data_IF_347701872580
#
_entry.id   IF_347701872580
#
_cell.length_a   1.000
_cell.length_b   1.000
_cell.length_c   1.000
_cell.angle_alpha   90.00
_cell.angle_beta   90.00
_cell.angle_gamma   90.00
#
_symmetry.space_group_name_H-M   'P 1'
#
loop_
_entity.id
_entity.type
_entity.pdbx_description
1 polymer ?
#
# COMPACT_ATOMS: atom_id res chain seq x y z
N UNK A 1 7.97 2.46 1.13
CA UNK A 1 9.48 3.30 1.25
C UNK A 1 9.61 4.30 0.73
N UNK A 2 10.35 5.24 1.78
CA UNK A 2 10.50 6.70 2.29
C UNK A 2 9.41 7.49 1.75
N UNK A 3 9.89 7.58 0.39
CA UNK A 3 9.25 8.59 -0.40
C UNK A 3 7.83 8.11 -1.10
N UNK A 4 7.80 7.51 -1.11
CA UNK A 4 6.80 6.44 -1.81
C UNK A 4 5.76 5.46 -0.89
N UNK A 5 4.35 5.02 -1.43
CA UNK A 5 3.71 3.28 -0.80
C UNK A 5 3.46 2.76 -2.12
N UNK A 6 3.15 1.33 -1.89
CA UNK A 6 2.67 0.65 -2.67
C UNK A 6 1.55 -0.20 -1.55
N UNK A 7 0.56 0.04 -2.38
CA UNK A 7 -0.68 -1.09 -1.80
C UNK A 7 -1.58 -2.14 -2.44
N UNK A 8 -1.85 -3.21 -1.50
CA UNK A 8 -2.59 -3.65 -2.28
C UNK A 8 -3.89 -3.52 -1.41
N UNK A 9 -5.16 -3.25 -2.09
CA UNK A 9 -6.40 -3.00 -1.19
C UNK A 9 -7.71 -3.40 -1.97
N UNK A 10 -8.62 -3.49 -1.51
CA UNK A 10 -9.85 -3.92 -2.21
C UNK A 10 -11.02 -2.56 -1.43
N UNK A 11 -11.10 -1.66 -2.19
CA UNK A 11 -12.28 -0.79 -2.42
C UNK A 11 -13.65 -1.01 -1.92
N UNK A 12 -13.91 -0.22 -1.01
CA UNK A 12 -15.32 -0.86 -0.27
C UNK A 12 -16.42 -0.90 -2.02
N UNK A 13 -17.60 -1.38 -1.62
CA UNK A 13 -18.64 -1.47 -2.64
C UNK A 13 -18.59 -0.89 -3.68
N UNK A 14 -19.25 0.85 -2.97
CA UNK A 14 -19.32 1.70 -3.43
C UNK A 14 -18.82 2.94 -3.32
N UNK A 15 -17.38 2.63 -3.30
CA UNK A 15 -16.17 3.30 -3.79
C UNK A 15 -14.97 3.01 -4.62
N UNK A 16 -15.32 4.13 -5.46
CA UNK A 16 -14.04 3.97 -6.49
C UNK A 16 -12.83 4.16 -6.18
N UNK A 17 -11.89 3.43 -6.98
CA UNK A 17 -10.67 3.52 -6.75
C UNK A 17 -9.87 4.63 -6.74
N UNK A 18 -10.29 5.48 -7.41
CA UNK A 18 -10.03 6.78 -7.80
C UNK A 18 -10.28 8.40 -5.83
N UNK A 19 -11.42 7.87 -5.65
CA UNK A 19 -12.24 8.36 -4.22
C UNK A 19 -11.31 7.13 -3.34
N UNK A 20 -11.01 6.65 -3.40
CA UNK A 20 -10.09 5.77 -1.75
C UNK A 20 -8.88 5.94 -2.23
N UNK A 21 -8.51 6.65 -3.36
CA UNK A 21 -6.94 7.19 -3.03
C UNK A 21 -6.73 8.33 -2.21
N UNK A 22 -8.02 9.13 -3.19
CA UNK A 22 -8.25 10.24 -2.77
C UNK A 22 -8.67 11.00 -0.77
N UNK A 23 -8.81 9.91 -0.68
CA UNK A 23 -9.01 9.79 0.97
C UNK A 23 -8.15 9.46 1.59
N UNK A 24 -7.02 8.42 1.34
CA UNK A 24 -5.90 8.02 1.76
C UNK A 24 -5.14 8.86 1.94
N UNK A 25 -4.59 10.22 0.25
CA UNK A 25 -3.78 10.52 0.40
C UNK A 25 -4.13 11.93 0.87
N UNK A 26 -5.51 12.58 0.76
CA UNK A 26 -5.93 13.90 1.15
C UNK A 26 -6.11 13.68 2.85
N UNK A 27 -6.43 12.88 3.52
CA UNK A 27 -5.90 12.58 4.53
C UNK A 27 -4.77 12.36 5.56
N UNK A 28 -4.17 11.80 4.92
CA UNK A 28 -2.55 11.95 5.39
C UNK A 28 -1.89 13.07 5.30
N UNK A 29 -2.04 13.74 4.09
CA UNK A 29 -1.68 15.38 4.02
C UNK A 29 -2.23 16.13 4.95
N UNK A 30 -3.46 15.92 5.23
CA UNK A 30 -3.89 16.75 6.12
C UNK A 30 -3.52 16.62 8.11
N UNK A 31 -2.91 15.06 8.23
CA UNK A 31 -2.56 15.12 9.51
C UNK A 31 -1.12 15.23 9.28
N UNK A 32 -0.15 15.26 8.43
CA UNK A 32 0.88 15.73 8.25
C UNK A 32 1.00 17.03 8.25
N UNK A 33 -0.10 17.98 8.01
CA UNK A 33 0.02 19.70 8.28
C UNK A 33 -0.23 20.18 9.02
N UNK A 34 -1.18 19.16 10.26
CA UNK A 34 -1.77 19.17 11.81
C UNK A 34 -0.65 19.24 12.63
N UNK A 35 -0.05 17.88 12.26
CA UNK A 35 1.45 17.57 13.42
C UNK A 35 2.64 18.04 13.19
N UNK A 36 2.92 18.05 11.89
CA UNK A 36 4.36 18.29 11.35
C UNK A 36 4.54 19.67 10.79
N UNK A 37 3.31 20.16 10.87
CA UNK A 37 3.69 22.08 10.38
C UNK A 37 4.11 21.83 8.73
N UNK A 38 3.78 21.15 8.14
CA UNK A 38 4.41 21.05 7.14
C UNK A 38 3.23 21.49 5.64
N UNK A 39 3.53 22.23 5.42
CA UNK A 39 2.42 23.19 3.92
C UNK A 39 3.28 22.48 2.78
N UNK A 40 2.29 22.39 1.78
CA UNK A 40 3.11 21.98 0.86
C UNK A 40 2.27 20.70 0.04
N UNK A 41 2.54 20.38 -1.39
CA UNK A 41 1.88 19.19 -1.99
C UNK A 41 2.88 18.15 -1.19
N UNK A 42 2.23 17.41 -0.98
CA UNK A 42 2.86 15.42 -0.36
C UNK A 42 3.45 14.69 -1.22
N UNK A 43 1.87 14.71 -2.11
CA UNK A 43 2.06 13.54 -2.97
C UNK A 43 1.93 13.82 -4.26
N UNK A 44 2.95 13.08 -4.97
CA UNK A 44 2.32 13.13 -6.43
C UNK A 44 1.85 13.29 -7.13
N UNK A 45 1.09 14.15 -7.68
CA UNK A 45 -0.36 13.84 -9.00
C UNK A 45 -0.48 12.40 -9.42
N UNK A 46 -1.98 11.78 -9.34
CA UNK A 46 -2.26 10.91 -10.08
C UNK A 46 -1.83 9.39 -9.24
N UNK A 47 -1.21 8.43 -9.85
CA UNK A 47 -1.51 6.98 -9.16
C UNK A 47 -1.04 5.52 -10.08
N UNK A 48 -0.29 4.79 -10.21
CA UNK A 48 -0.03 3.48 -10.83
C UNK A 48 -1.88 2.59 -9.92
N UNK A 49 -2.03 1.93 -10.81
CA UNK A 49 -2.55 0.84 -10.68
C UNK A 49 -2.42 -0.72 -11.58
N UNK A 50 -2.89 -1.95 -10.82
CA UNK A 50 -3.09 -3.17 -11.48
C UNK A 50 -4.35 -3.87 -10.76
N UNK A 51 -4.98 -4.15 -11.89
CA UNK A 51 -5.93 -4.97 -11.12
C UNK A 51 -5.34 -6.84 -10.65
N UNK A 52 -5.65 -7.15 -9.60
CA UNK A 52 -5.70 -8.00 -9.31
C UNK A 52 -6.62 -9.57 -10.08
N UNK A 53 -5.91 -10.37 -10.96
CA UNK A 53 -7.00 -10.80 -11.41
C UNK A 53 -6.99 -12.79 -11.13
N UNK A 54 -6.32 -13.08 -10.27
CA UNK A 54 -6.13 -14.46 -9.69
C UNK A 54 -5.44 -14.19 -8.51
N UNK A 55 -5.12 -15.61 -8.04
CA UNK A 55 -3.94 -15.85 -7.11
C UNK A 55 -2.74 -15.87 -6.96
N UNK A 56 -2.38 -16.15 -8.48
CA UNK A 56 -1.01 -16.23 -8.97
C UNK A 56 -0.50 -14.44 -8.67
N UNK A 57 -1.50 -13.88 -9.24
CA UNK A 57 -1.17 -12.59 -9.68
C UNK A 57 -0.88 -11.77 -8.08
N UNK A 58 -2.09 -12.06 -7.24
CA UNK A 58 -2.37 -11.64 -5.90
C UNK A 58 -0.63 -11.87 -5.15
N UNK A 59 -0.21 -13.31 -5.05
CA UNK A 59 1.08 -13.17 -4.70
C UNK A 59 2.32 -13.05 -5.12
N UNK A 60 2.86 -12.75 -6.48
CA UNK A 60 3.33 -12.19 -7.30
C UNK A 60 3.33 -10.69 -6.51
N UNK A 61 2.34 -10.02 -6.54
CA UNK A 61 2.44 -8.42 -6.29
C UNK A 61 2.20 -8.26 -4.82
N UNK A 62 2.12 -9.39 -4.17
CA UNK A 62 2.36 -9.37 -2.91
C UNK A 62 3.80 -9.43 -2.11
N UNK A 63 4.30 -10.48 -3.26
CA UNK A 63 6.20 -11.06 -2.62
C UNK A 63 6.78 -9.70 -3.71
N UNK A 64 6.22 -9.17 -4.25
CA UNK A 64 6.76 -7.67 -5.20
C UNK A 64 6.83 -6.46 -4.15
N UNK A 65 5.62 -5.89 -3.25
CA UNK A 65 5.83 -5.26 -2.26
C UNK A 65 6.37 -5.77 -0.99
N UNK A 66 6.81 -6.94 -0.61
CA UNK A 66 7.31 -7.07 0.40
C UNK A 66 8.81 -7.14 0.12
N UNK A 67 9.21 -7.46 -1.09
CA UNK A 67 10.93 -7.59 -1.66
C UNK A 67 11.33 -5.85 -1.61
N UNK A 68 10.54 -4.65 -2.31
CA UNK A 68 11.26 -3.46 -1.78
C UNK A 68 11.59 -2.99 -1.08
N UNK A 69 11.86 -3.25 0.14
CA UNK A 69 12.37 -2.87 1.51
C UNK A 69 13.27 -2.99 1.04
N UNK A 70 14.04 -4.50 1.03
CA UNK A 70 15.02 -5.40 0.80
C UNK A 70 15.80 -5.19 -0.61
N UNK A 71 14.74 -5.00 -1.66
CA UNK A 71 15.97 -4.14 -2.95
C UNK A 71 16.42 -3.23 -2.90
N UNK A 72 15.80 -2.36 -2.00
CA UNK A 72 16.23 -0.47 -1.71
C UNK A 72 17.18 -0.67 -1.11
N UNK A 73 17.95 -1.86 0.06
CA UNK A 73 18.65 -2.24 1.14
C UNK A 73 18.44 -1.14 2.12
N UNK A 74 16.83 -0.86 2.27
CA UNK A 74 16.37 -0.49 3.37
C UNK A 74 16.51 -1.58 4.46
N UNK A 75 16.08 -2.73 4.66
CA UNK A 75 16.24 -3.75 5.38
C UNK A 75 16.75 -5.30 4.71
N UNK A 76 17.32 -5.93 5.58
CA UNK A 76 17.65 -7.43 5.30
C UNK A 76 17.07 -8.27 5.28
N UNK A 77 15.89 -8.01 5.44
CA UNK A 77 14.47 -9.06 5.31
C UNK A 77 13.43 -8.00 5.20
N UNK A 78 12.11 -8.69 4.55
CA UNK A 78 10.83 -8.12 4.46
C UNK A 78 10.35 -7.65 5.90
N UNK A 79 10.44 -8.75 7.05
CA UNK A 79 10.32 -8.97 8.11
C UNK A 79 10.62 -8.04 9.17
N UNK A 80 11.67 -7.41 8.80
CA UNK A 80 12.01 -6.22 9.80
C UNK A 80 11.95 -4.99 9.63
N UNK A 81 11.39 -4.70 8.19
CA UNK A 81 10.93 -3.64 8.07
C UNK A 81 9.34 -3.28 8.32
N UNK A 82 9.55 -2.38 9.63
CA UNK A 82 8.16 -2.23 10.30
C UNK A 82 7.51 -1.80 9.26
N UNK A 83 7.51 -0.91 8.02
CA UNK A 83 6.30 -0.18 7.82
C UNK A 83 6.23 -1.40 6.46
N UNK A 84 5.97 -2.48 6.68
CA UNK A 84 5.88 -3.45 5.49
C UNK A 84 4.75 -4.53 6.27
N UNK A 85 3.52 -4.90 5.03
CA UNK A 85 2.55 -5.97 5.57
C UNK A 85 3.63 -7.43 6.08
N UNK A 86 5.06 -7.25 5.56
CA UNK A 86 5.57 -8.58 6.20
C UNK A 86 6.13 -8.62 7.73
N UNK A 87 6.08 -7.51 7.89
CA UNK A 87 6.28 -7.26 9.51
C UNK A 87 5.16 -8.10 10.33
N UNK A 88 5.52 -8.83 11.41
CA UNK A 88 4.46 -10.03 12.24
C UNK A 88 3.56 -8.93 13.22
N UNK A 89 4.01 -7.73 13.58
CA UNK A 89 3.29 -6.68 14.05
C UNK A 89 1.69 -6.29 13.25
N UNK A 90 1.23 -7.04 12.56
CA UNK A 90 -0.10 -6.50 11.80
C UNK A 90 -0.52 -7.52 11.63
N UNK A 91 -2.02 -7.71 11.89
CA UNK A 91 -3.20 -8.13 11.40
C UNK A 91 -3.46 -7.72 10.15
N UNK A 92 -3.34 -8.75 9.24
CA UNK A 92 -3.83 -8.57 7.80
C UNK A 92 -5.09 -9.24 7.32
N UNK A 93 -5.64 -8.81 6.70
CA UNK A 93 -7.00 -8.89 5.96
C UNK A 93 -7.10 -10.49 5.51
N UNK A 94 -7.93 -11.03 5.54
CA UNK A 94 -7.86 -12.49 4.93
C UNK A 94 -8.20 -12.30 3.42
N UNK A 95 -7.56 -13.46 2.80
CA UNK A 95 -7.50 -14.04 1.45
C UNK A 95 -8.59 -13.12 0.49
N UNK A 96 -8.50 -12.40 -0.05
CA UNK A 96 -9.52 -11.49 -1.02
C UNK A 96 -10.19 -12.34 -1.84
N UNK A 97 -11.57 -12.26 -2.15
CA UNK A 97 -12.22 -13.38 -2.95
C UNK A 97 -11.52 -13.22 -4.69
N UNK A 98 -11.57 -12.06 -4.89
CA UNK A 98 -10.82 -11.99 -6.10
C UNK A 98 -9.45 -13.11 -5.90
N UNK A 99 -8.54 -13.62 -5.29
CA UNK A 99 -7.46 -13.96 -5.21
C UNK A 99 -8.38 -16.15 -5.41
N UNK A 100 -9.53 -16.10 -4.77
CA UNK A 100 -10.17 -17.56 -4.96
C UNK A 100 -10.80 -17.97 -6.37
N UNK A 101 -10.89 -16.70 -7.11
CA UNK A 101 -11.20 -17.53 -8.16
C UNK A 101 -9.84 -17.66 -9.19
N UNK A 102 -9.43 -19.64 -9.18
CA UNK A 102 -8.61 -19.79 -9.67
C UNK A 102 -9.35 -20.51 -11.60
#
# INVERSE_FOLDING_TARGET
>A
MPEHVHLLLTPGAEITLERALQLIKGGSSHAMGAELGRKGEVWQRGFTDHRIRNGEDFERHREYIHRNPVARKIAHSAAEYRYCSAFPGYKLDAWPAAAKAA
#
